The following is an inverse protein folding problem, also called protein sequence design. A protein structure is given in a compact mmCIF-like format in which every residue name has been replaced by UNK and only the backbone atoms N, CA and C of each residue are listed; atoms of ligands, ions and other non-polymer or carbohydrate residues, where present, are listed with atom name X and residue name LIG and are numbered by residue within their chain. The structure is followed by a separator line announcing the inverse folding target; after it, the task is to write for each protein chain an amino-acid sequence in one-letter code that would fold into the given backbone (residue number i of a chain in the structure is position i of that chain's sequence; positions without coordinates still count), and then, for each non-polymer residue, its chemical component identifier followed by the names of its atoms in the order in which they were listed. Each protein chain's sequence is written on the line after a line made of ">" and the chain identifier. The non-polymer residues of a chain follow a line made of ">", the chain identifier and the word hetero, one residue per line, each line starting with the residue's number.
data_IF_289623095244
#
_entry.id   IF_289623095244
#
_cell.length_a   1.000
_cell.length_b   1.000
_cell.length_c   1.000
_cell.angle_alpha   90.00
_cell.angle_beta   90.00
_cell.angle_gamma   90.00
#
_symmetry.space_group_name_H-M   'P 1'
#
loop_
_entity.id
_entity.type
_entity.pdbx_description
1 polymer ?
#
# COMPACT_ATOMS: atom_id res chain seq x y z
N UNK A 1 7.05 25.12 -0.24
CA UNK A 1 6.35 25.37 -0.14
C UNK A 1 4.98 24.67 0.66
N UNK A 2 4.15 25.59 1.16
CA UNK A 2 3.87 26.49 2.12
C UNK A 2 2.07 25.91 2.02
N UNK A 3 1.43 26.47 1.16
CA UNK A 3 0.39 26.63 0.84
C UNK A 3 -0.59 24.70 1.26
N UNK A 4 0.21 23.86 0.57
CA UNK A 4 -0.49 22.32 0.10
C UNK A 4 -0.26 22.56 1.95
N UNK A 5 0.79 22.47 2.83
CA UNK A 5 1.14 21.59 3.90
C UNK A 5 0.47 22.41 4.45
N UNK A 6 0.28 23.77 4.37
CA UNK A 6 -0.70 24.23 5.45
C UNK A 6 -2.39 23.62 5.17
N UNK A 7 -2.93 23.40 4.24
CA UNK A 7 -3.91 22.76 4.09
C UNK A 7 -4.19 21.53 4.63
N UNK A 8 -3.03 21.09 3.95
CA UNK A 8 -3.27 19.59 4.47
C UNK A 8 -3.47 19.50 6.42
N UNK A 9 -2.23 20.35 6.66
CA UNK A 9 -2.16 20.40 8.45
C UNK A 9 -4.13 20.56 9.03
N UNK A 10 -4.47 21.83 8.77
CA UNK A 10 -5.74 22.33 8.84
C UNK A 10 -6.70 21.36 8.72
N UNK A 11 -7.00 20.59 7.36
CA UNK A 11 -7.64 19.55 7.31
C UNK A 11 -7.32 18.59 8.53
N UNK A 12 -6.14 17.94 8.54
CA UNK A 12 -5.94 17.22 9.29
C UNK A 12 -6.50 17.29 10.81
N UNK A 13 -6.51 18.46 11.20
CA UNK A 13 -7.25 19.27 12.90
C UNK A 13 -8.38 18.68 12.48
N UNK A 14 -9.38 18.25 11.82
CA UNK A 14 -10.40 17.50 11.94
C UNK A 14 -10.11 16.18 12.04
N UNK A 15 -11.51 15.81 13.06
CA UNK A 15 -10.41 14.37 13.30
C UNK A 15 -11.80 13.28 12.19
N UNK A 16 -12.81 13.87 11.85
CA UNK A 16 -13.05 12.62 10.49
C UNK A 16 -12.16 12.45 9.19
N UNK A 17 -11.90 14.08 9.13
CA UNK A 17 -11.03 13.76 7.93
C UNK A 17 -8.98 13.40 8.46
N UNK A 18 -8.98 13.33 9.53
CA UNK A 18 -7.82 12.83 9.72
C UNK A 18 -7.81 11.35 9.60
N UNK A 19 -9.28 10.79 10.13
CA UNK A 19 -9.34 9.23 10.05
C UNK A 19 -9.12 8.74 8.55
N UNK A 20 -10.06 9.60 7.80
CA UNK A 20 -9.62 9.17 6.32
C UNK A 20 -8.51 9.07 5.37
N UNK A 21 -7.89 10.61 5.96
CA UNK A 21 -6.53 10.70 5.37
C UNK A 21 -5.65 9.61 5.93
N UNK A 22 -5.91 9.23 6.89
CA UNK A 22 -4.54 8.24 7.97
C UNK A 22 -4.80 6.73 7.36
N UNK A 23 -6.27 6.59 6.73
CA UNK A 23 -6.90 5.27 6.18
C UNK A 23 -5.83 5.00 4.58
N UNK A 24 -6.04 6.24 4.21
CA UNK A 24 -5.41 6.48 2.38
C UNK A 24 -3.92 6.32 2.70
N UNK A 25 -3.30 6.67 3.72
CA UNK A 25 -2.07 6.49 3.73
C UNK A 25 -1.41 5.22 4.30
N UNK A 26 -2.36 4.71 4.83
CA UNK A 26 -2.19 3.20 4.91
C UNK A 26 -2.23 2.04 3.96
N UNK A 27 -3.01 2.90 3.19
CA UNK A 27 -3.15 2.03 1.60
C UNK A 27 -1.96 2.43 0.65
N UNK A 28 -1.81 3.36 0.90
CA UNK A 28 -0.50 3.72 -0.08
C UNK A 28 0.56 3.24 0.34
N UNK A 29 0.86 3.08 1.48
CA UNK A 29 1.72 2.63 1.94
C UNK A 29 1.96 1.17 1.99
N UNK A 30 1.03 0.69 1.88
CA UNK A 30 0.93 -1.22 1.06
C UNK A 30 1.14 -0.83 -0.47
N UNK A 31 0.56 -0.81 -1.02
CA UNK A 31 0.74 -0.08 -2.43
C UNK A 31 2.50 0.09 -2.62
N UNK A 32 2.92 1.10 -1.86
CA UNK A 32 4.52 1.25 -2.23
C UNK A 32 5.10 -0.23 -1.77
N UNK A 33 4.66 -0.67 -1.00
CA UNK A 33 5.49 -1.60 -0.65
C UNK A 33 5.90 -2.98 -1.50
N UNK A 34 4.37 -3.19 -2.25
CA UNK A 34 4.56 -3.91 -2.94
C UNK A 34 4.98 -3.73 -4.31
N UNK A 35 5.02 -2.44 -4.65
CA UNK A 35 5.86 -2.13 -5.49
C UNK A 35 7.01 -2.32 -5.93
N UNK A 36 7.65 -1.41 -4.54
CA UNK A 36 9.02 -1.64 -4.26
C UNK A 36 9.34 -3.41 -4.06
N UNK A 37 9.14 -4.32 -3.66
CA UNK A 37 9.31 -5.49 -3.72
C UNK A 37 9.07 -6.09 -5.18
N UNK A 38 8.25 -5.94 -6.13
CA UNK A 38 8.34 -5.70 -7.32
C UNK A 38 9.57 -5.29 -8.32
N UNK A 39 10.00 -4.01 -7.93
CA UNK A 39 10.78 -3.55 -8.59
C UNK A 39 12.20 -3.89 -8.27
N UNK A 40 12.64 -4.82 -6.99
CA UNK A 40 13.61 -5.09 -6.63
C UNK A 40 13.53 -6.69 -6.89
N UNK A 41 12.39 -7.04 -7.17
CA UNK A 41 13.04 -8.46 -7.79
C UNK A 41 12.76 -8.48 -9.45
N UNK A 42 12.64 -7.05 -9.80
CA UNK A 42 12.93 -7.14 -11.26
C UNK A 42 11.98 -7.84 -12.33
N UNK A 43 10.78 -7.49 -11.98
CA UNK A 43 9.79 -8.21 -12.38
C UNK A 43 8.46 -7.18 -12.62
N UNK A 44 7.97 -7.27 -13.70
CA UNK A 44 6.73 -6.75 -14.58
C UNK A 44 5.84 -6.98 -14.08
N UNK A 45 4.73 -6.49 -13.71
CA UNK A 45 3.10 -7.12 -13.52
C UNK A 45 2.52 -7.62 -13.93
N UNK A 46 3.02 -8.28 -15.34
CA UNK A 46 2.46 -9.52 -16.03
C UNK A 46 3.48 -10.65 -15.57
N UNK A 47 4.41 -10.14 -15.05
CA UNK A 47 4.98 -11.78 -14.35
C UNK A 47 4.37 -11.64 -13.16
N UNK A 48 4.82 -10.83 -12.29
CA UNK A 48 4.01 -11.00 -10.94
C UNK A 48 2.42 -11.66 -10.81
N UNK A 49 1.75 -11.40 -11.91
CA UNK A 49 0.00 -12.04 -12.15
C UNK A 49 0.44 -13.33 -12.31
N UNK A 50 1.66 -13.84 -13.31
CA UNK A 50 1.59 -14.97 -13.93
C UNK A 50 1.82 -16.16 -12.62
N UNK A 51 3.34 -15.39 -11.56
CA UNK A 51 3.43 -16.35 -10.92
C UNK A 51 2.00 -16.56 -9.75
N UNK A 52 1.25 -15.38 -9.55
CA UNK A 52 -0.03 -15.36 -8.54
C UNK A 52 -0.97 -16.21 -9.23
N UNK A 53 -0.48 -16.65 -10.72
CA UNK A 53 -2.12 -17.46 -11.02
C UNK A 53 -3.14 -16.41 -11.02
N UNK A 54 -2.81 -14.78 -11.54
CA UNK A 54 -3.92 -14.50 -11.66
C UNK A 54 -3.88 -13.39 -12.57
N UNK A 55 -4.38 -11.94 -13.00
CA UNK A 55 -4.63 -11.29 -13.97
C UNK A 55 -3.61 -9.84 -13.96
N UNK A 56 -3.28 -9.24 -14.65
CA UNK A 56 -2.62 -8.36 -15.17
C UNK A 56 -2.85 -7.53 -13.97
N UNK A 57 -3.95 -6.72 -14.65
CA UNK A 57 -5.01 -6.04 -14.02
C UNK A 57 -5.45 -6.03 -12.31
N UNK A 58 -5.53 -7.48 -11.65
CA UNK A 58 -5.15 -7.68 -9.62
C UNK A 58 -4.23 -6.93 -10.17
N UNK A 59 -3.21 -7.73 -10.43
CA UNK A 59 -1.88 -6.78 -9.64
C UNK A 59 -2.04 -5.30 -9.73
N UNK A 60 -2.10 -4.60 -10.51
CA UNK A 60 -2.42 -3.51 -11.34
C UNK A 60 -3.19 -2.61 -9.90
N UNK A 61 -4.49 -3.17 -9.97
CA UNK A 61 -5.26 -2.71 -8.97
C UNK A 61 -4.29 -2.84 -7.34
N UNK A 62 -3.60 -4.09 -7.19
CA UNK A 62 -3.29 -4.16 -5.72
C UNK A 62 -2.21 -2.72 -5.31
N UNK A 63 -1.50 -2.61 -6.59
CA UNK A 63 -0.45 -1.42 -6.53
C UNK A 63 -1.36 -0.13 -6.68
N UNK A 64 -1.89 -0.20 -7.08
CA UNK A 64 -2.71 1.42 -6.85
C UNK A 64 -3.05 1.91 -5.68
N UNK A 65 -3.21 1.70 -4.78
CA UNK A 65 -3.22 2.73 -3.07
C UNK A 65 -4.97 2.22 -3.24
N UNK A 66 -6.12 2.09 -4.22
CA UNK A 66 -6.91 2.22 -4.18
C UNK A 66 -7.89 0.70 -3.16
N UNK A 67 -7.44 0.06 -3.20
CA UNK A 67 -7.86 -1.15 -2.22
C UNK A 67 -7.45 -1.54 -1.06
N UNK A 68 -7.90 -2.42 -0.11
CA UNK A 68 -7.31 -2.81 1.34
C UNK A 68 -6.96 -4.12 0.54
N UNK A 69 -5.63 -4.78 -0.17
CA UNK A 69 -5.38 -6.06 0.19
C UNK A 69 -5.68 -7.14 1.42
N UNK A 70 -6.47 -8.51 0.58
CA UNK A 70 -6.38 -9.45 1.86
C UNK A 70 -5.21 -9.61 2.75
N UNK A 71 -4.85 -10.10 3.83
CA UNK A 71 -3.76 -10.79 4.01
C UNK A 71 -3.16 -11.52 3.23
N UNK A 72 -3.96 -12.91 2.48
CA UNK A 72 -3.64 -13.85 1.54
C UNK A 72 -2.95 -13.53 0.50
N UNK A 73 -4.08 -12.28 -0.05
CA UNK A 73 -2.59 -11.58 -1.19
C UNK A 73 -1.81 -11.28 -1.11
N UNK A 74 -1.56 -10.50 -0.23
CA UNK A 74 -0.23 -9.99 0.18
C UNK A 74 0.71 -11.43 0.03
N UNK A 75 0.27 -12.22 0.70
CA UNK A 75 1.14 -13.53 1.03
C UNK A 75 1.40 -13.70 -0.69
N UNK A 76 0.81 -13.79 -1.33
CA UNK A 76 0.81 -14.43 -2.72
C UNK A 76 1.67 -13.47 -3.14
N UNK A 77 1.46 -12.74 -2.88
CA UNK A 77 2.23 -11.27 -3.88
C UNK A 77 3.47 -11.56 -3.07
N UNK A 78 3.95 -11.73 -2.14
CA UNK A 78 5.05 -11.94 -1.92
C UNK A 78 6.01 -12.84 -2.08
N UNK A 79 5.25 -13.72 -2.05
CA UNK A 79 5.83 -15.13 -2.58
C UNK A 79 6.19 -14.89 -3.62
N UNK A 80 5.20 -14.49 -4.87
CA UNK A 80 5.50 -14.46 -6.08
C UNK A 80 6.63 -13.44 -6.18
N UNK A 81 7.08 -12.33 -5.68
CA UNK A 81 8.34 -11.87 -5.49
C UNK A 81 9.70 -11.90 -5.16
N UNK A 82 9.14 -13.33 -4.10
CA UNK A 82 10.31 -13.48 -3.46
C UNK A 82 10.97 -12.74 -2.42
N UNK A 83 9.73 -11.83 -1.54
CA UNK A 83 9.57 -10.95 -0.60
C UNK A 83 8.93 -11.71 0.90
N UNK A 84 9.69 -11.23 2.01
CA UNK A 84 8.71 -11.71 3.04
C UNK A 84 7.97 -10.38 3.47
N UNK A 85 6.84 -11.09 3.59
CA UNK A 85 5.71 -10.26 4.29
C UNK A 85 6.03 -10.36 5.16
N UNK A 86 6.08 -8.64 6.33
CA UNK A 86 6.23 -8.48 7.60
C UNK A 86 5.23 -7.59 8.15
N UNK A 87 4.20 -7.95 8.89
CA UNK A 87 3.89 -7.44 9.70
C UNK A 87 3.80 -6.07 11.15
N UNK A 88 4.09 -5.33 11.42
CA UNK A 88 4.54 -4.52 12.45
C UNK A 88 3.27 -3.70 13.23
N UNK A 89 3.21 -4.04 14.14
CA UNK A 89 1.89 -3.10 14.96
C UNK A 89 2.83 -2.28 15.94
N UNK A 90 2.40 -0.91 15.66
CA UNK A 90 2.93 0.36 16.38
C UNK A 90 2.15 0.92 17.35
N UNK A 91 2.69 0.98 18.17
CA UNK A 91 1.75 1.74 19.54
C UNK A 91 1.71 2.93 18.78
N UNK A 92 0.18 3.45 18.85
CA UNK A 92 0.05 5.16 18.27
C UNK A 92 0.14 6.05 19.22
N UNK A 93 0.66 6.90 19.50
CA UNK A 93 0.83 8.19 20.37
C UNK A 93 -0.65 8.66 20.47
N UNK A 94 -0.97 8.63 21.34
CA UNK A 94 -2.26 9.70 21.21
C UNK A 94 -1.91 10.69 22.70
N UNK A 95 -2.13 11.77 21.85
CA UNK A 95 -2.03 13.28 22.59
C UNK A 95 -2.74 12.87 23.81
#
# INVERSE_FOLDING_TARGET
>A
MTKLNELKRKLLERPEVRAEYDSLAEEFSIAEALIRARAEADMTQEQVAQKMQTSQSYVAKLESGRVSPSMKALQRYAAATGARLRITLEQAVTP
#
